data_IF_384268295382
#
_entry.id   IF_384268295382
#
_cell.length_a   1.000
_cell.length_b   1.000
_cell.length_c   1.000
_cell.angle_alpha   90.00
_cell.angle_beta   90.00
_cell.angle_gamma   90.00
#
_symmetry.space_group_name_H-M   'P 1'
#
loop_
_entity.id
_entity.type
_entity.pdbx_description
1 polymer ?
#
# COMPACT_ATOMS: atom_id res chain seq x y z
N UNK A 1 -0.22 3.66 -9.15
CA UNK A 1 -0.68 2.41 -8.95
C UNK A 1 -0.52 1.92 -7.26
N UNK A 2 -1.29 0.54 -6.46
CA UNK A 2 -0.89 0.69 -5.33
C UNK A 2 -0.78 -0.60 -5.18
N UNK A 3 0.60 -1.35 -4.03
CA UNK A 3 0.61 -2.80 -3.86
C UNK A 3 0.85 -2.87 -2.40
N UNK A 4 0.77 -4.23 -2.00
CA UNK A 4 1.44 -4.70 -0.97
C UNK A 4 2.53 -5.71 -1.13
N UNK A 5 3.78 -4.75 -0.29
CA UNK A 5 5.40 -5.23 -0.72
C UNK A 5 5.73 -6.60 -0.40
N UNK A 6 5.12 -6.84 0.90
CA UNK A 6 5.17 -8.29 1.73
C UNK A 6 4.31 -9.41 0.94
N UNK A 7 3.89 -9.26 0.43
CA UNK A 7 2.51 -10.38 -0.40
C UNK A 7 2.99 -9.94 -2.05
N UNK A 8 4.02 -9.19 -2.34
CA UNK A 8 4.39 -8.72 -4.00
C UNK A 8 5.68 -8.80 -4.06
N UNK A 9 6.33 -7.58 -4.27
CA UNK A 9 7.88 -7.29 -4.54
C UNK A 9 8.72 -8.03 -3.50
N UNK A 10 8.11 -8.04 -2.45
CA UNK A 10 9.28 -8.76 -1.31
C UNK A 10 8.83 -9.95 -0.90
N UNK A 11 8.15 -10.74 -1.52
CA UNK A 11 6.98 -11.87 -0.93
C UNK A 11 8.14 -13.04 -1.05
N UNK A 12 9.47 -13.23 -1.30
CA UNK A 12 10.44 -13.65 -1.35
C UNK A 12 11.58 -13.67 -0.02
N UNK A 13 11.60 -12.67 0.71
CA UNK A 13 12.20 -12.48 1.95
C UNK A 13 11.19 -13.12 3.05
N UNK A 14 12.26 -13.55 3.85
CA UNK A 14 11.28 -14.34 5.62
C UNK A 14 10.78 -12.49 6.33
N UNK A 15 10.03 -12.79 7.36
CA UNK A 15 9.14 -11.96 8.06
C UNK A 15 10.39 -11.28 8.61
N UNK A 16 11.30 -11.83 8.79
CA UNK A 16 12.60 -11.56 9.85
C UNK A 16 13.46 -10.26 8.88
N UNK A 17 13.87 -10.45 7.47
CA UNK A 17 14.31 -9.50 6.63
C UNK A 17 13.38 -8.39 6.37
N UNK A 18 12.33 -8.95 5.99
CA UNK A 18 10.69 -7.81 6.02
C UNK A 18 11.58 -6.46 6.74
N UNK A 19 10.97 -7.04 8.05
CA UNK A 19 10.98 -6.24 9.49
C UNK A 19 12.45 -5.20 9.34
N UNK A 20 13.56 -6.05 9.00
CA UNK A 20 15.15 -5.37 9.12
C UNK A 20 15.23 -4.62 7.92
N UNK A 21 14.45 -4.80 6.74
CA UNK A 21 14.68 -3.53 5.43
C UNK A 21 13.66 -2.28 5.62
N UNK A 22 12.71 -2.54 6.80
CA UNK A 22 11.64 -1.54 7.04
C UNK A 22 10.28 -1.65 6.30
N UNK A 23 9.94 -2.96 5.66
CA UNK A 23 8.68 -3.48 5.52
C UNK A 23 7.80 -4.08 6.24
N UNK A 24 7.05 -3.43 7.09
CA UNK A 24 5.76 -3.70 7.77
C UNK A 24 4.93 -4.63 6.85
N UNK A 25 4.49 -5.66 7.43
CA UNK A 25 3.23 -6.36 7.34
C UNK A 25 2.11 -5.77 6.52
N UNK A 26 2.18 -4.62 6.74
CA UNK A 26 0.70 -4.10 6.74
C UNK A 26 1.01 -2.37 5.81
N UNK A 27 2.36 -2.64 5.38
CA UNK A 27 2.57 -1.57 4.33
C UNK A 27 2.32 -1.78 2.94
N UNK A 28 1.06 -0.78 2.63
CA UNK A 28 1.08 -0.24 1.45
C UNK A 28 1.73 0.86 0.59
N UNK A 29 2.23 0.13 -0.23
CA UNK A 29 2.87 1.33 -1.51
C UNK A 29 2.15 2.16 -2.31
N UNK A 30 2.30 3.40 -2.18
CA UNK A 30 1.21 4.17 -3.80
C UNK A 30 2.53 4.62 -4.71
N UNK A 31 2.60 4.51 -5.98
CA UNK A 31 3.04 5.03 -6.88
C UNK A 31 2.14 6.11 -7.64
N UNK A 32 2.33 7.40 -7.10
CA UNK A 32 1.38 8.46 -8.17
C UNK A 32 1.48 8.76 -9.61
N UNK A 33 0.64 8.65 -10.17
CA UNK A 33 0.66 8.70 -11.20
C UNK A 33 0.53 10.58 -11.47
N UNK A 34 -0.17 11.11 -12.65
CA UNK A 34 -0.03 11.97 -13.51
C UNK A 34 -1.48 12.56 -13.46
N UNK A 35 -2.16 11.38 -13.09
CA UNK A 35 -3.75 12.00 -13.52
C UNK A 35 -4.07 12.56 -12.35
N UNK A 36 -5.28 13.74 -12.32
CA UNK A 36 -6.02 14.93 -11.77
C UNK A 36 -5.81 14.61 -10.06
N UNK A 37 -5.86 15.38 -9.48
CA UNK A 37 -5.35 15.08 -8.08
C UNK A 37 -6.81 15.06 -7.41
N UNK A 38 -7.24 15.54 -7.89
CA UNK A 38 -9.17 15.51 -7.48
C UNK A 38 -9.58 13.86 -7.50
N UNK A 39 -9.38 13.50 -8.81
CA UNK A 39 -10.04 12.06 -8.90
C UNK A 39 -8.93 10.92 -7.85
N UNK A 40 -7.68 10.89 -7.51
CA UNK A 40 -6.99 10.40 -6.43
C UNK A 40 -7.30 10.34 -5.63
N UNK A 41 -7.70 10.98 -4.99
CA UNK A 41 -8.05 12.11 -3.64
C UNK A 41 -9.44 11.33 -3.36
N UNK A 42 -10.40 11.49 -4.19
CA UNK A 42 -11.37 10.66 -3.92
C UNK A 42 -11.39 9.93 -4.12
N UNK A 43 -10.70 9.35 -5.03
CA UNK A 43 -10.53 7.55 -4.67
C UNK A 43 -9.58 6.96 -3.36
N UNK A 44 -8.68 7.20 -2.94
CA UNK A 44 -8.39 6.98 -1.56
C UNK A 44 -9.41 7.45 -0.94
N UNK A 45 -9.63 8.63 -0.76
CA UNK A 45 -10.77 8.47 0.29
C UNK A 45 -11.83 7.52 0.53
N UNK A 46 -12.32 7.26 -0.85
CA UNK A 46 -13.80 6.02 -0.48
C UNK A 46 -12.93 4.72 -0.18
N UNK A 47 -11.72 4.12 -0.54
CA UNK A 47 -10.98 3.07 -0.04
C UNK A 47 -10.53 3.18 1.20
N UNK A 48 -10.17 4.64 1.72
CA UNK A 48 -9.87 4.46 3.48
C UNK A 48 -11.39 4.08 3.91
N UNK A 49 -12.80 4.75 3.64
CA UNK A 49 -13.66 4.42 4.16
C UNK A 49 -14.13 3.29 4.55
N UNK A 50 -13.73 2.47 3.15
CA UNK A 50 -14.32 0.85 3.05
C UNK A 50 -13.61 0.18 4.01
N UNK A 51 -12.38 0.33 3.88
CA UNK A 51 -11.50 -0.12 5.31
C UNK A 51 -11.82 -0.46 6.59
N UNK A 52 -12.23 0.85 7.04
CA UNK A 52 -12.98 1.03 8.39
C UNK A 52 -14.16 0.37 8.88
N UNK A 53 -14.68 -0.27 8.24
CA UNK A 53 -16.32 -0.93 7.85
C UNK A 53 -15.81 -2.30 8.84
N UNK A 54 -15.41 -2.44 10.17
CA UNK A 54 -14.89 -3.36 11.08
C UNK A 54 -16.37 -3.35 12.32
#
# INVERSE_FOLDING_TARGET
>A
LVIHPASTTHQQLSAEDLAAAGVGEDLIRLSVGLEDPEDIINDLARALRASQKG
#
